data_IF_578448384767
#
_entry.id   IF_578448384767
#
_cell.length_a   1.000
_cell.length_b   1.000
_cell.length_c   1.000
_cell.angle_alpha   90.00
_cell.angle_beta   90.00
_cell.angle_gamma   90.00
#
_symmetry.space_group_name_H-M   'P 1'
#
loop_
_entity.id
_entity.type
_entity.pdbx_description
1 polymer ?
#
# COMPACT_ATOMS: atom_id res chain seq x y z
N UNK A 1 -14.83 4.43 7.33
CA UNK A 1 -14.18 3.82 5.76
C UNK A 1 -12.87 3.39 5.36
N UNK A 2 -13.30 1.83 5.27
CA UNK A 2 -11.73 1.53 5.27
C UNK A 2 -11.62 0.42 3.71
N UNK A 3 -12.51 0.12 2.86
CA UNK A 3 -12.23 -0.46 1.59
C UNK A 3 -10.76 -0.41 1.31
N UNK A 4 -10.28 -1.56 1.43
CA UNK A 4 -8.65 -0.90 1.08
C UNK A 4 -7.81 -2.65 1.02
N UNK A 5 -6.17 -2.72 0.49
CA UNK A 5 -5.70 -3.96 0.13
C UNK A 5 -4.34 -3.75 0.40
N UNK A 6 -3.48 -4.89 0.64
CA UNK A 6 -2.06 -4.22 0.78
C UNK A 6 -1.17 -4.62 -1.00
N UNK A 7 -1.10 -4.13 -0.76
CA UNK A 7 0.39 -4.61 -2.28
C UNK A 7 1.46 -4.08 -2.17
N UNK A 8 2.28 -4.18 -3.29
CA UNK A 8 3.75 -3.81 -3.76
C UNK A 8 3.86 -3.60 -5.13
N UNK A 9 4.66 -2.21 -4.90
CA UNK A 9 4.78 -1.42 -6.18
C UNK A 9 5.64 -1.76 -7.03
N UNK A 10 5.48 -2.64 -8.30
CA UNK A 10 6.13 -3.09 -9.67
C UNK A 10 7.12 -2.22 -10.37
N UNK A 11 6.48 -1.23 -10.49
CA UNK A 11 7.01 -0.05 -11.17
C UNK A 11 6.17 1.11 -12.07
N UNK A 12 6.43 1.65 -12.79
CA UNK A 12 5.71 2.60 -13.58
C UNK A 12 5.71 2.50 -15.12
N UNK A 13 4.55 2.67 -15.41
CA UNK A 13 4.36 2.60 -17.48
C UNK A 13 4.24 3.75 -17.42
N UNK A 14 3.14 3.90 -19.40
CA UNK A 14 2.30 4.24 -19.86
C UNK A 14 1.28 3.94 -20.38
N UNK A 15 0.15 4.28 -20.66
CA UNK A 15 -1.04 3.37 -21.42
C UNK A 15 -2.05 4.38 -22.08
N UNK A 16 -2.04 4.26 -22.84
CA UNK A 16 -2.93 5.08 -23.58
C UNK A 16 -4.80 5.45 -23.69
N UNK A 17 -5.43 5.91 -22.86
CA UNK A 17 -7.04 5.88 -23.00
C UNK A 17 -7.76 6.03 -23.88
N UNK A 18 -8.80 5.66 -24.36
CA UNK A 18 -9.72 5.69 -25.00
C UNK A 18 -9.60 6.86 -25.69
N UNK A 19 -9.49 8.03 -25.71
CA UNK A 19 -9.31 9.51 -25.71
C UNK A 19 -8.14 9.67 -26.85
N UNK A 20 -7.13 8.59 -27.05
CA UNK A 20 -5.91 8.45 -27.63
C UNK A 20 -4.65 9.82 -26.52
N UNK A 21 -4.99 9.70 -25.44
CA UNK A 21 -4.13 10.58 -24.33
C UNK A 21 -3.12 9.63 -23.45
N UNK A 22 -1.97 9.86 -23.20
CA UNK A 22 -0.85 8.99 -22.80
C UNK A 22 -1.17 9.74 -21.47
N UNK A 23 -1.59 8.77 -20.44
CA UNK A 23 -1.26 8.27 -19.09
C UNK A 23 -0.39 7.41 -18.08
N UNK A 24 0.27 8.41 -17.19
CA UNK A 24 1.11 7.90 -16.50
C UNK A 24 0.71 7.32 -15.44
N UNK A 25 1.15 6.04 -14.78
CA UNK A 25 0.46 4.52 -13.99
C UNK A 25 1.67 4.14 -13.36
N UNK A 26 1.09 3.79 -12.52
CA UNK A 26 1.78 2.91 -11.40
C UNK A 26 1.45 1.89 -11.31
N UNK A 27 1.71 0.54 -11.49
CA UNK A 27 1.48 -0.64 -11.74
C UNK A 27 1.63 -1.34 -10.26
N UNK A 28 0.97 -1.86 -8.99
CA UNK A 28 0.97 -2.40 -8.16
C UNK A 28 0.30 -3.69 -8.46
N UNK A 29 0.87 -4.87 -8.19
CA UNK A 29 0.86 -6.03 -7.27
C UNK A 29 0.22 -6.60 -6.15
N UNK A 30 -1.13 -6.79 -6.17
CA UNK A 30 -1.88 -7.08 -4.86
C UNK A 30 -2.27 -8.26 -4.74
N UNK A 31 -1.42 -9.38 -5.21
CA UNK A 31 -0.96 -10.51 -4.37
C UNK A 31 -2.41 -10.77 -2.83
N UNK A 32 -3.11 -11.90 -2.95
CA UNK A 32 -4.22 -12.01 -2.26
C UNK A 32 -3.68 -11.40 -1.07
N UNK A 33 -4.53 -11.48 -0.80
CA UNK A 33 -4.37 -10.54 1.61
C UNK A 33 -5.09 -11.59 2.04
N UNK A 34 -5.11 -11.88 2.71
CA UNK A 34 -5.83 -13.10 3.45
C UNK A 34 -5.86 -11.81 5.45
N UNK A 35 -7.46 -11.88 5.59
CA UNK A 35 -7.89 -11.92 6.75
C UNK A 35 -7.50 -12.61 8.06
N UNK A 36 -6.45 -11.97 8.57
CA UNK A 36 -6.04 -12.65 9.56
C UNK A 36 -6.78 -12.37 10.91
N UNK A 37 -7.30 -11.49 11.69
CA UNK A 37 -7.82 -11.05 12.54
C UNK A 37 -8.84 -9.97 12.43
N UNK A 38 -10.02 -10.49 12.88
CA UNK A 38 -11.20 -9.67 13.20
C UNK A 38 -10.97 -8.39 14.61
N UNK A 39 -11.00 -7.13 14.00
CA UNK A 39 -10.88 -6.42 16.09
C UNK A 39 -12.50 -5.68 16.23
N UNK A 40 -12.86 -5.85 17.11
CA UNK A 40 -14.14 -5.35 17.87
C UNK A 40 -14.05 -4.47 18.61
N UNK A 41 -15.18 -3.92 19.05
CA UNK A 41 -15.34 -2.43 20.17
C UNK A 41 -15.14 -3.50 21.47
N UNK A 42 -15.17 -4.54 21.70
CA UNK A 42 -15.77 -4.95 23.12
C UNK A 42 -14.54 -5.71 23.58
N UNK A 43 -13.58 -6.23 22.68
CA UNK A 43 -12.72 -6.75 22.85
C UNK A 43 -11.14 -5.82 22.55
N UNK A 44 -11.52 -4.90 21.82
CA UNK A 44 -9.90 -4.25 21.29
C UNK A 44 -9.97 -3.24 21.24
N UNK A 45 -11.69 -1.99 21.51
CA UNK A 45 -11.86 -0.71 22.08
C UNK A 45 -11.97 -0.07 20.52
N UNK A 46 -11.68 -0.42 19.35
CA UNK A 46 -12.17 -0.21 17.86
C UNK A 46 -12.71 -1.27 17.08
N UNK A 47 -12.69 -0.95 15.88
CA UNK A 47 -13.20 -1.77 14.76
C UNK A 47 -12.66 -1.43 13.44
N UNK A 48 -11.62 -2.76 13.75
CA UNK A 48 -10.41 -2.83 12.23
C UNK A 48 -10.88 -3.99 12.16
N UNK A 49 -9.99 -4.03 11.08
CA UNK A 49 -9.21 -5.68 10.16
C UNK A 49 -8.31 -5.25 9.92
N UNK A 50 -7.20 -6.88 10.67
CA UNK A 50 -6.07 -6.93 10.00
C UNK A 50 -5.51 -7.45 8.98
N UNK A 51 -4.98 -7.80 7.95
CA UNK A 51 -4.82 -7.92 6.58
C UNK A 51 -3.38 -8.32 6.60
N UNK A 52 -3.53 -9.59 5.86
CA UNK A 52 -2.01 -10.73 6.16
C UNK A 52 -1.51 -10.29 4.21
N UNK A 53 -0.38 -10.18 3.59
CA UNK A 53 0.18 -9.80 2.95
C UNK A 53 1.69 -10.50 2.35
N UNK A 54 1.78 -11.29 1.45
CA UNK A 54 3.00 -11.98 1.00
C UNK A 54 3.40 -12.94 2.18
N UNK A 55 3.56 -14.38 0.84
CA UNK A 55 4.13 -15.29 2.58
C UNK A 55 5.66 -15.47 2.93
N UNK A 56 5.91 -15.81 3.84
CA UNK A 56 7.29 -15.85 4.49
C UNK A 56 7.38 -17.56 4.95
N UNK A 57 8.66 -17.84 4.60
CA UNK A 57 8.92 -19.12 5.05
C UNK A 57 8.71 -19.59 6.28
N UNK A 58 8.15 -20.37 6.07
CA UNK A 58 7.82 -21.11 8.02
C UNK A 58 9.02 -21.01 8.95
N UNK A 59 10.00 -21.87 8.38
CA UNK A 59 11.07 -21.29 9.07
C UNK A 59 11.92 -20.42 9.58
N UNK A 60 11.21 -19.04 8.99
CA UNK A 60 11.78 -17.57 9.26
C UNK A 60 10.32 -16.89 10.37
N UNK A 61 9.42 -17.82 10.36
CA UNK A 61 8.65 -17.07 11.35
C UNK A 61 8.40 -17.74 12.52
N UNK A 62 8.43 -16.62 13.45
CA UNK A 62 8.72 -16.94 14.83
C UNK A 62 7.44 -17.69 15.57
N UNK A 63 7.54 -18.74 16.89
CA UNK A 63 6.57 -19.17 17.13
C UNK A 63 5.32 -18.52 17.41
N UNK A 64 5.05 -17.22 18.04
CA UNK A 64 4.28 -16.11 18.10
C UNK A 64 3.57 -15.87 16.88
N UNK A 65 4.16 -15.53 15.87
CA UNK A 65 3.50 -15.31 14.71
C UNK A 65 2.53 -16.24 13.98
N UNK A 66 3.59 -17.84 14.51
CA UNK A 66 2.61 -19.00 13.77
C UNK A 66 1.76 -19.65 14.45
N UNK A 67 1.70 -19.06 15.68
CA UNK A 67 0.29 -19.16 16.82
C UNK A 67 -0.75 -18.02 16.02
N UNK A 68 -0.66 -17.05 16.41
CA UNK A 68 -1.51 -15.93 15.45
C UNK A 68 -1.83 -16.51 14.63
N UNK A 69 -1.38 -16.92 13.42
CA UNK A 69 -1.31 -16.68 12.13
C UNK A 69 -2.42 -18.23 11.82
N UNK A 70 -2.12 -19.24 12.82
CA UNK A 70 -2.70 -20.33 12.76
C UNK A 70 -4.25 -20.23 13.13
N UNK A 71 -4.67 -19.42 14.15
CA UNK A 71 -6.47 -19.04 13.97
C UNK A 71 -6.93 -18.95 12.57
N UNK A 72 -6.14 -18.25 11.49
CA UNK A 72 -6.65 -17.86 10.61
C UNK A 72 -6.67 -18.89 9.01
N UNK A 73 -6.11 -20.27 9.92
CA UNK A 73 -5.66 -21.51 8.82
C UNK A 73 -4.99 -20.94 7.56
N UNK A 74 -4.07 -19.63 8.00
CA UNK A 74 -2.94 -18.86 7.14
C UNK A 74 -1.89 -19.88 6.83
N UNK A 75 -1.00 -19.18 5.61
CA UNK A 75 0.33 -19.85 5.94
C UNK A 75 1.36 -18.23 6.39
N UNK A 76 2.31 -18.62 6.86
CA UNK A 76 3.10 -17.16 7.66
C UNK A 76 3.26 -16.31 6.73
N UNK A 77 2.40 -14.87 6.78
CA UNK A 77 2.45 -13.57 6.39
C UNK A 77 3.79 -12.79 6.76
N UNK A 78 4.31 -11.67 5.51
CA UNK A 78 5.16 -10.95 5.92
C UNK A 78 4.77 -9.48 6.17
N UNK A 79 4.03 -9.24 5.83
CA UNK A 79 3.71 -7.66 6.29
C UNK A 79 2.18 -8.00 7.02
N UNK A 80 1.82 -7.31 7.96
CA UNK A 80 0.55 -7.41 8.83
C UNK A 80 0.03 -5.74 8.80
N UNK A 81 -1.26 -5.30 8.76
CA UNK A 81 -1.54 -4.35 8.47
C UNK A 81 -3.18 -4.31 9.15
N UNK A 82 -3.59 -2.71 9.86
CA UNK A 82 -4.88 -2.91 10.06
C UNK A 82 -5.60 -1.40 9.20
N UNK A 83 -6.34 -2.27 9.08
CA UNK A 83 -7.73 -1.60 7.90
C UNK A 83 -8.85 -1.16 8.92
N UNK A 84 -9.00 0.20 9.61
CA UNK A 84 -10.01 0.58 10.51
C UNK A 84 -11.41 1.60 9.82
N UNK A 85 -12.06 0.56 9.40
CA UNK A 85 -13.70 0.58 8.95
C UNK A 85 -14.66 -0.39 9.20
N UNK A 86 -15.88 0.00 8.89
CA UNK A 86 -17.06 -0.91 8.78
C UNK A 86 -16.93 -1.83 7.05
N UNK A 87 -16.32 -0.79 6.24
CA UNK A 87 -16.58 -1.67 5.23
C UNK A 87 -16.15 -3.21 4.59
N UNK A 88 -15.00 -3.31 5.48
CA UNK A 88 -14.65 -4.97 5.12
C UNK A 88 -14.98 -5.03 6.41
N UNK A 89 -15.49 -4.97 7.12
CA UNK A 89 -16.23 -5.50 8.65
C UNK A 89 -16.95 -6.89 8.45
N UNK A 90 -17.59 -7.14 7.20
CA UNK A 90 -17.92 -8.65 6.53
C UNK A 90 -17.13 -9.21 6.52
N UNK A 91 -16.08 -8.81 6.06
CA UNK A 91 -15.10 -10.17 5.76
C UNK A 91 -14.83 -10.85 6.93
N UNK A 92 -14.96 -12.72 7.03
CA UNK A 92 -14.63 -13.47 7.48
C UNK A 92 -13.06 -13.74 7.60
N UNK A 93 -13.07 -14.23 9.06
CA UNK A 93 -11.26 -14.84 9.26
C UNK A 93 -10.88 -15.62 8.33
N UNK A 94 -9.32 -15.50 7.52
CA UNK A 94 -9.50 -17.03 6.51
C UNK A 94 -9.86 -16.40 5.53
N UNK A 95 -10.70 -15.41 4.74
CA UNK A 95 -11.09 -14.96 3.79
C UNK A 95 -10.24 -14.73 2.73
N UNK A 96 -9.67 -14.55 1.86
CA UNK A 96 -8.48 -13.57 0.75
C UNK A 96 -9.78 -12.64 -0.28
N UNK A 97 -8.61 -11.64 0.22
CA UNK A 97 -9.01 -10.40 -0.72
C UNK A 97 -8.65 -9.84 -1.87
N UNK A 98 -9.22 -9.51 -3.20
CA UNK A 98 -8.31 -9.86 -4.30
C UNK A 98 -8.55 -8.20 -4.62
N UNK A 99 -8.10 -7.86 -5.86
CA UNK A 99 -8.12 -6.61 -6.56
C UNK A 99 -9.75 -6.30 -7.22
N UNK A 100 -10.65 -7.49 -7.31
CA UNK A 100 -11.84 -7.10 -7.41
C UNK A 100 -12.94 -6.84 -6.42
N UNK A 101 -11.91 -5.97 -5.29
CA UNK A 101 -12.60 -5.08 -4.52
C UNK A 101 -12.87 -3.68 -5.14
N UNK A 102 -11.47 -3.23 -5.87
CA UNK A 102 -11.84 -2.10 -6.61
C UNK A 102 -12.46 -1.92 -7.98
N UNK A 103 -13.03 -0.78 -8.23
CA UNK A 103 -13.60 -1.00 -9.72
C UNK A 103 -12.81 0.27 -10.14
N UNK A 104 -12.98 0.50 -12.08
CA UNK A 104 -12.03 1.41 -12.35
C UNK A 104 -12.79 2.91 -12.93
N UNK A 105 -12.08 3.77 -12.13
CA UNK A 105 -12.80 5.00 -12.17
C UNK A 105 -12.42 5.60 -10.68
N UNK A 106 -12.72 4.48 -10.20
CA UNK A 106 -12.36 4.91 -8.39
C UNK A 106 -11.37 5.86 -7.53
N UNK A 107 -11.75 6.27 -6.95
CA UNK A 107 -10.59 7.11 -6.32
C UNK A 107 -10.34 7.05 -4.94
N UNK A 108 -8.58 7.00 -5.05
CA UNK A 108 -8.34 5.85 -3.91
C UNK A 108 -7.18 6.64 -3.15
N UNK A 109 -6.76 6.59 -1.89
CA UNK A 109 -5.47 7.29 -1.13
C UNK A 109 -4.60 6.05 -1.28
N UNK A 110 -3.51 6.31 -1.14
CA UNK A 110 -2.11 4.99 -1.36
C UNK A 110 -0.97 5.69 -0.20
N UNK A 111 -0.73 4.87 0.65
CA UNK A 111 0.26 5.14 1.63
C UNK A 111 1.35 3.87 1.66
N UNK A 112 2.87 4.31 1.78
CA UNK A 112 3.84 3.53 1.66
C UNK A 112 5.32 4.53 2.20
N UNK A 113 6.09 3.76 2.63
CA UNK A 113 7.18 4.04 2.85
C UNK A 113 7.93 5.14 2.12
N UNK A 114 8.32 6.26 2.12
CA UNK A 114 8.71 7.40 1.11
C UNK A 114 10.68 6.97 0.69
N UNK A 115 11.08 6.85 -0.39
CA UNK A 115 11.95 6.45 -0.75
C UNK A 115 13.50 7.10 0.39
N UNK A 116 13.99 6.45 0.38
CA UNK A 116 15.43 7.15 1.48
C UNK A 116 16.32 7.84 0.99
N UNK A 117 16.89 9.14 1.14
CA UNK A 117 17.91 9.90 0.82
C UNK A 117 19.50 10.01 1.30
N UNK A 118 18.91 9.42 2.58
CA UNK A 118 20.23 9.52 3.84
C UNK A 118 20.04 10.82 4.53
N UNK A 119 21.07 11.44 5.06
CA UNK A 119 21.42 12.84 5.53
C UNK A 119 21.68 13.76 4.22
N UNK A 120 20.83 14.76 4.68
CA UNK A 120 20.64 15.63 3.55
C UNK A 120 21.08 16.61 4.21
N UNK A 121 21.21 17.76 3.43
CA UNK A 121 22.19 19.77 3.56
C UNK A 121 20.64 19.89 3.43
N UNK A 122 20.44 21.67 4.14
CA UNK A 122 19.76 22.28 4.34
C UNK A 122 18.29 22.55 2.70
N UNK A 123 18.94 22.93 1.80
CA UNK A 123 18.75 23.23 0.48
C UNK A 123 18.20 22.00 0.05
N UNK A 124 18.57 20.79 -0.63
CA UNK A 124 18.26 19.51 -0.47
C UNK A 124 16.13 19.33 0.27
N UNK A 125 16.69 19.06 1.63
CA UNK A 125 15.86 19.04 2.55
C UNK A 125 14.74 20.05 2.73
N UNK A 126 15.04 20.92 3.18
CA UNK A 126 13.87 22.12 3.06
C UNK A 126 13.93 23.20 1.67
N UNK A 127 14.31 23.11 0.53
CA UNK A 127 13.81 23.99 -0.09
C UNK A 127 14.37 25.47 -0.37
N UNK A 128 15.83 25.49 0.78
CA UNK A 128 16.10 26.72 1.19
C UNK A 128 17.46 27.05 -0.37
N UNK A 129 17.23 28.38 -0.11
CA UNK A 129 18.41 29.13 -1.57
C UNK A 129 19.48 28.93 -0.76
N UNK A 130 20.13 28.89 -2.11
CA UNK A 130 22.03 28.68 -2.08
C UNK A 130 22.94 30.71 -1.74
N UNK A 131 23.41 30.72 -0.96
CA UNK A 131 24.22 31.80 -0.99
C UNK A 131 25.19 31.88 -2.26
N UNK A 132 25.40 33.38 -2.53
CA UNK A 132 26.39 33.78 -3.54
C UNK A 132 27.40 32.56 -3.85
N UNK A 133 28.08 32.10 -5.28
CA UNK A 133 28.88 31.63 -5.50
C UNK A 133 30.21 32.71 -5.77
N UNK A 134 29.97 33.83 -6.27
CA UNK A 134 31.39 34.74 -6.57
C UNK A 134 31.50 35.46 -5.48
N UNK A 135 32.18 36.84 -5.72
CA UNK A 135 32.27 37.86 -4.89
C UNK A 135 33.16 37.22 -3.43
N UNK A 136 33.67 36.08 -3.34
CA UNK A 136 34.85 36.40 -2.39
C UNK A 136 33.75 35.36 -1.15
N UNK A 137 32.32 34.72 -1.61
CA UNK A 137 31.79 34.40 -0.59
C UNK A 137 32.25 32.25 -0.52
N UNK A 138 32.17 32.28 0.85
CA UNK A 138 32.64 31.35 1.15
C UNK A 138 31.54 30.51 1.62
N UNK A 139 30.22 30.88 1.63
CA UNK A 139 28.99 30.48 1.94
C UNK A 139 28.07 30.34 1.69
N UNK A 140 28.41 29.05 0.63
CA UNK A 140 27.38 28.21 -0.55
C UNK A 140 25.84 27.50 0.04
N UNK A 141 26.08 26.70 0.89
CA UNK A 141 24.95 25.57 0.97
C UNK A 141 25.21 25.58 2.28
N UNK A 142 25.41 26.14 3.57
CA UNK A 142 25.17 26.62 4.65
C UNK A 142 23.81 26.75 5.30
N UNK A 143 22.99 26.61 6.64
CA UNK A 143 21.74 26.61 6.66
C UNK A 143 21.42 28.11 6.79
N UNK A 144 22.27 29.34 6.56
CA UNK A 144 21.95 30.79 7.50
C UNK A 144 21.87 30.86 8.45
N UNK A 145 21.45 31.65 9.20
CA UNK A 145 21.42 32.37 10.45
C UNK A 145 20.67 31.21 11.29
N UNK A 146 21.06 30.76 12.74
CA UNK A 146 20.17 30.31 14.12
C UNK A 146 18.86 30.83 14.24
N UNK A 147 18.69 32.18 14.09
CA UNK A 147 18.06 32.85 15.20
C UNK A 147 18.72 34.70 15.64
N UNK A 148 17.32 35.01 16.05
CA UNK A 148 17.84 36.53 16.70
C UNK A 148 18.59 36.20 18.35
N UNK A 149 19.06 37.42 18.80
CA UNK A 149 19.25 37.12 20.10
C UNK A 149 18.62 37.06 21.22
N UNK A 150 17.75 37.89 21.16
CA UNK A 150 16.22 37.71 22.19
C UNK A 150 16.08 36.81 22.86
N UNK A 151 15.71 35.10 22.22
CA UNK A 151 15.23 34.28 22.62
C UNK A 151 16.66 33.31 23.55
N UNK A 152 17.99 34.20 23.40
CA UNK A 152 18.71 33.52 23.53
C UNK A 152 18.89 31.45 23.61
N UNK A 153 18.44 30.99 22.54
CA UNK A 153 18.36 29.84 22.27
C UNK A 153 17.78 29.74 21.03
N UNK A 154 18.36 28.29 19.85
CA UNK A 154 17.59 28.16 18.70
C UNK A 154 16.34 27.80 18.97
N UNK A 155 15.39 28.37 18.39
CA UNK A 155 13.77 27.91 18.45
C UNK A 155 13.58 26.67 18.33
N UNK A 156 12.57 25.40 18.70
CA UNK A 156 12.35 24.36 18.31
C UNK A 156 11.56 24.65 17.22
N UNK A 157 11.42 23.62 16.04
CA UNK A 157 10.90 23.26 14.75
C UNK A 157 12.35 24.52 13.63
N UNK A 158 13.26 24.88 13.68
CA UNK A 158 14.44 25.27 13.47
C UNK A 158 14.89 23.86 11.92
N UNK A 159 14.58 24.44 10.81
CA UNK A 159 15.37 23.80 9.53
C UNK A 159 16.38 23.59 9.19
N UNK A 160 16.92 22.60 9.90
CA UNK A 160 18.17 22.10 10.01
C UNK A 160 18.31 20.43 8.79
N UNK A 161 19.69 20.87 8.39
CA UNK A 161 20.61 19.61 8.03
C UNK A 161 19.98 18.30 8.69
N UNK A 162 20.01 16.91 7.83
CA UNK A 162 19.11 15.85 8.58
C UNK A 162 18.89 14.80 7.34
N UNK A 163 18.66 13.63 8.18
CA UNK A 163 17.87 12.68 7.50
C UNK A 163 16.29 12.69 6.74
N UNK A 164 16.06 12.48 5.42
CA UNK A 164 15.23 13.33 4.67
C UNK A 164 14.91 11.24 4.41
N UNK A 165 13.80 11.24 3.95
CA UNK A 165 13.02 10.19 3.16
C UNK A 165 12.32 8.87 4.72
N UNK A 166 12.09 7.47 4.18
CA UNK A 166 12.00 6.80 5.28
C UNK A 166 10.82 6.90 5.96
N UNK A 167 9.94 8.00 6.02
CA UNK A 167 8.82 8.65 6.01
C UNK A 167 7.45 8.06 5.64
N UNK A 168 6.17 7.42 6.51
CA UNK A 168 5.10 7.15 5.66
C UNK A 168 4.62 8.60 5.00
N UNK A 169 4.27 8.18 3.80
CA UNK A 169 3.49 8.98 3.01
C UNK A 169 2.35 9.11 2.53
N UNK A 170 1.23 9.75 2.36
CA UNK A 170 0.40 9.13 2.04
C UNK A 170 -0.02 9.81 0.62
N UNK A 171 -0.39 9.38 -0.42
CA UNK A 171 -0.64 10.26 -1.35
C UNK A 171 -2.36 10.33 -2.04
N UNK A 172 -2.87 11.37 -2.02
CA UNK A 172 -4.69 11.34 -2.02
C UNK A 172 -5.17 11.29 -3.21
N UNK A 173 -6.42 11.36 -3.43
CA UNK A 173 -7.17 11.28 -4.43
C UNK A 173 -6.44 11.05 -5.98
N UNK A 174 -5.93 9.60 -6.11
CA UNK A 174 -5.28 8.83 -6.95
C UNK A 174 -6.41 8.03 -7.55
N UNK A 175 -6.57 7.73 -9.09
CA UNK A 175 -7.97 7.45 -10.05
C UNK A 175 -6.78 5.97 -10.32
N UNK A 176 -8.25 4.67 -10.06
CA UNK A 176 -7.57 3.53 -10.95
C UNK A 176 -7.90 3.64 -12.01
N UNK A 177 -7.26 3.44 -13.24
CA UNK A 177 -7.12 3.40 -14.67
C UNK A 177 -7.11 1.78 -14.95
N UNK A 178 -7.12 0.83 -14.35
CA UNK A 178 -7.29 -0.25 -15.13
C UNK A 178 -7.64 -1.02 -13.73
N UNK A 179 -7.90 -2.45 -13.66
CA UNK A 179 -8.15 -4.09 -12.97
C UNK A 179 -7.73 -5.05 -13.70
N UNK A 180 -6.62 -5.67 -13.56
CA UNK A 180 -6.34 -7.18 -13.71
C UNK A 180 -6.27 -7.63 -13.08
N UNK A 181 -7.49 -8.41 -12.99
CA UNK A 181 -8.21 -9.74 -11.81
C UNK A 181 -6.93 -10.86 -12.54
N UNK A 182 -6.68 -11.53 -13.99
CA UNK A 182 -5.60 -12.48 -14.04
C UNK A 182 -4.70 -12.23 -13.20
N UNK A 183 -4.06 -11.46 -13.62
CA UNK A 183 -2.58 -11.21 -12.23
C UNK A 183 -2.42 -10.28 -11.61
N UNK A 184 -3.48 -10.09 -10.67
CA UNK A 184 -3.97 -9.50 -9.70
C UNK A 184 -3.09 -8.08 -9.62
N UNK A 185 -3.09 -7.40 -10.76
CA UNK A 185 -2.67 -6.06 -10.91
C UNK A 185 -3.68 -4.59 -10.33
N UNK A 186 -3.15 -3.83 -9.85
CA UNK A 186 -4.10 -2.20 -10.02
C UNK A 186 -3.09 -1.52 -10.92
N UNK A 187 -3.47 -0.65 -11.54
CA UNK A 187 -3.42 -0.07 -12.52
C UNK A 187 -3.53 1.75 -12.17
N UNK A 188 -2.94 2.49 -11.23
CA UNK A 188 -2.86 3.82 -10.67
C UNK A 188 -2.13 4.89 -11.04
N UNK A 189 -2.98 5.71 -11.64
CA UNK A 189 -2.54 6.92 -12.11
C UNK A 189 -1.89 7.98 -11.06
N UNK A 190 -0.70 8.27 -12.11
CA UNK A 190 0.44 8.86 -11.43
C UNK A 190 1.70 8.00 -10.90
N UNK A 191 1.94 9.04 -9.67
CA UNK A 191 3.43 7.92 -9.00
C UNK A 191 2.73 7.87 -7.56
N UNK A 192 3.14 7.03 -7.16
CA UNK A 192 3.39 6.36 -5.47
C UNK A 192 3.97 6.39 -4.98
N UNK A 193 4.16 7.00 -3.44
CA UNK A 193 5.55 6.86 -2.50
C UNK A 193 6.13 5.60 -2.25
N UNK A 194 7.45 5.64 -2.43
CA UNK A 194 8.12 4.53 -2.28
C UNK A 194 9.29 3.95 -3.05
N UNK A 195 10.18 3.00 -2.81
CA UNK A 195 10.80 2.45 -4.21
C UNK A 195 10.16 1.07 -4.60
N UNK A 196 10.60 1.06 -5.60
CA UNK A 196 10.31 -0.38 -6.42
C UNK A 196 10.58 -1.61 -5.48
N UNK A 197 9.47 -2.39 -5.38
CA UNK A 197 9.04 -3.67 -4.80
C UNK A 197 8.66 -3.44 -2.71
N UNK A 198 8.65 -2.13 -2.93
CA UNK A 198 7.85 -1.90 -1.34
C UNK A 198 6.58 -1.86 -1.23
N UNK A 199 6.51 -1.93 -0.27
CA UNK A 199 4.73 -2.15 0.58
C UNK A 199 4.22 -0.97 0.42
N UNK A 200 2.71 -0.90 -0.18
CA UNK A 200 1.76 -0.11 -0.31
C UNK A 200 0.41 -0.55 0.29
N UNK A 201 -0.22 0.64 0.96
CA UNK A 201 -1.97 0.10 1.36
C UNK A 201 -2.23 1.44 0.29
N UNK A 202 -3.21 0.19 -0.41
CA UNK A 202 -4.67 1.35 -1.11
C UNK A 202 -5.57 1.43 -0.60
N UNK A 203 -5.99 2.33 -0.36
CA UNK A 203 -7.54 2.96 0.48
C UNK A 203 -8.42 3.18 -0.42
N UNK A 204 -9.45 3.04 -0.19
CA UNK A 204 -10.33 4.07 -0.43
C UNK A 204 -10.69 5.62 -0.08
N UNK A 205 -10.60 6.41 -1.02
CA UNK A 205 -9.95 8.00 -0.79
C UNK A 205 -11.10 8.35 0.26
N UNK A 206 -10.44 8.90 1.25
CA UNK A 206 -11.11 10.06 2.59
C UNK A 206 -12.04 10.80 2.45
N UNK A 207 -11.39 11.51 0.62
CA UNK A 207 -12.42 12.45 0.70
C UNK A 207 -13.37 12.30 -0.14
N UNK A 208 -13.16 10.88 -1.16
CA UNK A 208 -14.58 10.20 -2.05
C UNK A 208 -15.96 10.44 -1.46
N UNK A 209 -16.67 10.00 -2.31
CA UNK A 209 -17.92 9.65 -2.26
C UNK A 209 -18.18 8.26 -0.96
N UNK A 210 -18.92 8.32 -0.01
CA UNK A 210 -18.88 6.93 1.09
C UNK A 210 -18.88 5.98 0.28
N UNK A 211 -18.45 4.65 0.48
CA UNK A 211 -18.93 3.68 -0.43
C UNK A 211 -19.53 2.86 0.40
N UNK A 212 -20.74 2.00 0.12
CA UNK A 212 -21.25 0.90 0.96
C UNK A 212 -20.46 -0.01 1.30
N UNK A 213 -21.28 -1.03 2.47
CA UNK A 213 -20.44 -2.40 2.95
C UNK A 213 -19.85 -3.21 1.79
N UNK A 214 -18.95 -3.22 1.44
CA UNK A 214 -18.49 -4.97 0.66
C UNK A 214 -19.32 -5.99 1.19
N UNK A 215 -20.12 -6.62 0.45
CA UNK A 215 -20.86 -8.05 0.76
C UNK A 215 -19.80 -9.42 0.32
N UNK A 216 -19.23 -10.19 1.12
CA UNK A 216 -18.04 -11.03 0.60
C UNK A 216 -18.46 -11.91 -0.47
N UNK A 217 -19.55 -12.03 -0.66
CA UNK A 217 -20.32 -13.48 -1.48
C UNK A 217 -20.20 -12.41 -2.76
N UNK A 218 -19.96 -11.40 -3.49
CA UNK A 218 -19.78 -11.36 -4.78
C UNK A 218 -17.98 -10.90 -5.31
N UNK A 219 -17.40 -11.35 -3.88
CA UNK A 219 -15.60 -11.83 -4.36
C UNK A 219 -15.36 -12.74 -3.99
N UNK A 220 -15.61 -14.13 -3.65
CA UNK A 220 -15.79 -15.36 -3.97
C UNK A 220 -15.48 -15.55 -5.24
N UNK A 221 -13.99 -15.81 -5.70
CA UNK A 221 -14.20 -16.56 -7.20
C UNK A 221 -14.73 -17.95 -7.08
N UNK A 222 -15.84 -18.38 -7.48
CA UNK A 222 -15.77 -19.81 -7.68
C UNK A 222 -15.06 -20.38 -8.19
N UNK A 223 -14.77 -21.80 -7.14
CA UNK A 223 -13.69 -22.48 -7.48
C UNK A 223 -14.69 -23.59 -8.52
N UNK A 224 -13.96 -22.93 -10.28
CA UNK A 224 -14.25 -23.72 -11.00
C UNK A 224 -13.96 -25.29 -11.06
N UNK A 225 -14.72 -26.21 -9.57
CA UNK A 225 -14.68 -27.71 -9.70
C UNK A 225 -14.52 -28.17 -11.48
N UNK A 226 -13.01 -28.75 -11.52
CA UNK A 226 -13.05 -29.34 -12.58
C UNK A 226 -13.58 -30.38 -12.51
N UNK A 227 -14.87 -31.07 -13.06
CA UNK A 227 -15.29 -31.78 -12.82
C UNK A 227 -15.16 -32.80 -14.33
N UNK A 228 -14.55 -33.90 -13.65
CA UNK A 228 -13.82 -34.80 -14.03
C UNK A 228 -14.79 -35.72 -15.15
N UNK A 229 -13.85 -35.86 -16.69
CA UNK A 229 -14.28 -36.74 -17.28
C UNK A 229 -13.28 -37.76 -17.68
N UNK A 230 -13.74 -38.76 -16.24
CA UNK A 230 -12.87 -40.48 -16.54
C UNK A 230 -14.09 -41.15 -18.07
N UNK A 231 -13.79 -40.61 -18.69
CA UNK A 231 -13.73 -41.43 -19.84
C UNK A 231 -12.84 -42.79 -19.83
N UNK A 232 -13.61 -43.96 -18.92
CA UNK A 232 -13.46 -45.69 -19.23
C UNK A 232 -13.77 -46.15 -20.22
N UNK A 233 -12.76 -46.05 -21.46
CA UNK A 233 -12.77 -47.24 -22.63
C UNK A 233 -12.66 -48.72 -22.08
N UNK A 234 -13.55 -49.47 -21.26
CA UNK A 234 -13.62 -50.39 -21.63
C UNK A 234 -13.27 -51.11 -23.25
N UNK A 235 -12.06 -51.31 -23.51
CA UNK A 235 -11.54 -52.05 -24.51
C UNK A 235 -11.47 -53.38 -24.08
N UNK A 236 -12.49 -54.20 -23.91
CA UNK A 236 -12.61 -55.41 -24.05
C UNK A 236 -12.52 -56.40 -25.19
N UNK A 237 -11.60 -57.21 -26.06
CA UNK A 237 -11.58 -58.44 -26.83
C UNK A 237 -12.48 -58.10 -28.02
N UNK A 238 -11.77 -58.27 -29.30
CA UNK A 238 -11.85 -59.23 -30.04
C UNK A 238 -10.39 -59.55 -30.78
#
# INVERSE_FOLDING_TARGET
>A
MAKGILGTKLGMTQIFNDEGRLVPVTVVSCDPNVVLQKKTMENDGYEALQLGFKDKRVKLANKPELGHLAKSNSQPKRYLKEMAGSELYNFEVGQEIRVNIFEEGEIIDVTGTSKGKGFQGSIKRHNQSRGPMAHGSRYHRRPGSMGSIDPNHVRKGKKLPGHMGVQTVTIQNLEIVKVDLERNLLLIKGGIPGPKKGLVVVKHGVKAAKVEPLDPNNFIVSKEETQVNNAATEESVE
#
